data_IF_816687603400
#
_entry.id   IF_816687603400
#
_cell.length_a   1.000
_cell.length_b   1.000
_cell.length_c   1.000
_cell.angle_alpha   90.00
_cell.angle_beta   90.00
_cell.angle_gamma   90.00
#
_symmetry.space_group_name_H-M   'P 1'
#
loop_
_entity.id
_entity.type
_entity.pdbx_description
1 polymer ?
#
# COMPACT_ATOMS: atom_id res chain seq x y z
N UNK A 1 -30.93 45.53 -45.49
CA UNK A 1 -30.78 45.56 -44.17
C UNK A 1 -29.73 44.48 -43.52
N UNK A 2 -28.45 45.00 -42.88
CA UNK A 2 -27.88 44.03 -42.60
C UNK A 2 -28.23 43.63 -40.50
N UNK A 3 -28.07 42.47 -40.37
CA UNK A 3 -28.91 41.68 -39.62
C UNK A 3 -27.22 41.57 -38.64
N UNK A 4 -27.15 42.63 -37.43
CA UNK A 4 -26.25 42.73 -36.48
C UNK A 4 -26.26 41.44 -35.72
N UNK A 5 -25.26 40.47 -35.96
CA UNK A 5 -25.34 39.23 -34.38
C UNK A 5 -24.68 39.62 -33.80
N UNK A 6 -25.32 39.94 -32.29
CA UNK A 6 -24.52 40.34 -31.17
C UNK A 6 -24.23 39.03 -30.59
N UNK A 7 -23.23 38.66 -30.83
CA UNK A 7 -21.67 37.68 -30.16
C UNK A 7 -21.39 38.69 -28.84
N UNK A 8 -22.17 38.70 -27.91
CA UNK A 8 -21.57 39.10 -26.88
C UNK A 8 -22.61 38.39 -25.65
N UNK A 9 -22.00 37.47 -24.72
CA UNK A 9 -21.99 36.54 -23.39
C UNK A 9 -21.92 35.37 -22.87
N UNK A 10 -21.40 34.39 -23.53
CA UNK A 10 -21.02 32.98 -23.01
C UNK A 10 -19.56 32.68 -22.41
N UNK A 11 -18.25 34.10 -23.09
CA UNK A 11 -17.17 33.52 -22.79
C UNK A 11 -16.58 33.47 -21.79
N UNK A 12 -17.44 34.30 -20.70
CA UNK A 12 -16.81 34.33 -19.32
C UNK A 12 -17.42 33.03 -18.54
N UNK A 13 -18.39 32.16 -18.53
CA UNK A 13 -19.05 31.13 -18.11
C UNK A 13 -18.27 30.41 -18.37
N UNK A 14 -18.02 29.73 -20.06
CA UNK A 14 -16.85 29.05 -20.26
C UNK A 14 -15.88 28.85 -20.26
N UNK A 15 -15.50 30.05 -19.66
CA UNK A 15 -13.68 29.80 -18.88
C UNK A 15 -13.92 29.92 -17.55
N UNK A 16 -14.89 30.02 -16.37
CA UNK A 16 -14.67 29.89 -15.40
C UNK A 16 -15.29 28.30 -15.40
N UNK A 17 -16.23 27.37 -16.00
CA UNK A 17 -16.24 26.30 -16.22
C UNK A 17 -14.96 25.24 -16.36
N UNK A 18 -14.21 26.21 -17.44
CA UNK A 18 -12.91 25.39 -17.77
C UNK A 18 -12.06 25.02 -16.91
N UNK A 19 -12.17 26.39 -15.82
CA UNK A 19 -11.49 26.52 -14.66
C UNK A 19 -11.74 25.43 -13.34
N UNK A 20 -13.10 25.54 -13.33
CA UNK A 20 -13.78 24.10 -12.37
C UNK A 20 -13.26 23.12 -12.49
N UNK A 21 -13.47 22.76 -14.17
CA UNK A 21 -13.03 21.51 -14.47
C UNK A 21 -11.62 21.15 -14.30
N UNK A 22 -10.45 21.59 -14.75
CA UNK A 22 -9.34 21.77 -14.31
C UNK A 22 -8.53 21.19 -12.94
N UNK A 23 -9.53 22.36 -12.04
CA UNK A 23 -9.63 21.69 -10.40
C UNK A 23 -10.07 20.43 -10.00
N UNK A 24 -11.35 19.81 -10.61
CA UNK A 24 -11.91 18.63 -10.29
C UNK A 24 -11.33 17.41 -10.96
N UNK A 25 -10.52 17.72 -12.19
CA UNK A 25 -9.81 16.72 -13.10
C UNK A 25 -8.20 16.98 -11.96
N UNK A 26 -7.90 17.95 -10.97
CA UNK A 26 -6.46 17.63 -10.90
C UNK A 26 -6.72 16.77 -9.19
N UNK A 27 -7.68 17.11 -8.69
CA UNK A 27 -7.73 16.43 -7.55
C UNK A 27 -8.21 14.67 -8.22
N UNK A 28 -9.02 15.14 -9.13
CA UNK A 28 -9.27 12.99 -9.51
C UNK A 28 -8.12 12.78 -9.77
N UNK A 29 -7.12 12.67 -10.07
CA UNK A 29 -5.45 12.86 -10.24
C UNK A 29 -4.62 12.48 -9.45
N UNK A 30 -4.45 13.50 -8.28
CA UNK A 30 -4.05 13.55 -7.07
C UNK A 30 -4.36 12.16 -6.32
N UNK A 31 -5.59 12.14 -5.86
CA UNK A 31 -6.71 10.93 -5.32
C UNK A 31 -6.16 9.85 -5.64
N UNK A 32 -6.14 9.35 -7.23
CA UNK A 32 -6.22 8.04 -7.97
C UNK A 32 -4.32 7.83 -7.52
N UNK A 33 -4.18 8.48 -7.80
CA UNK A 33 -2.19 8.51 -7.59
C UNK A 33 -1.88 8.05 -6.34
N UNK A 34 -2.35 8.68 -5.35
CA UNK A 34 -2.58 8.31 -3.81
C UNK A 34 -2.84 6.91 -3.54
N UNK A 35 -3.89 6.43 -3.92
CA UNK A 35 -4.65 4.91 -3.98
C UNK A 35 -3.76 4.27 -4.58
N UNK A 36 -3.09 3.79 -5.73
CA UNK A 36 -2.33 3.61 -6.86
C UNK A 36 -1.03 3.26 -6.09
N UNK A 37 -0.67 4.28 -5.89
CA UNK A 37 0.90 3.88 -4.77
C UNK A 37 0.68 3.10 -4.21
N UNK A 38 -0.27 3.55 -3.02
CA UNK A 38 0.02 3.00 -1.19
C UNK A 38 -0.55 1.37 -1.54
N UNK A 39 -1.51 0.97 -3.03
CA UNK A 39 -1.66 -0.15 -3.16
C UNK A 39 -0.58 -1.17 -3.67
N UNK A 40 0.35 -0.84 -4.70
CA UNK A 40 0.99 -1.05 -5.07
C UNK A 40 2.70 -1.75 -3.80
N UNK A 41 2.95 -0.57 -2.93
CA UNK A 41 3.93 -0.80 -2.63
C UNK A 41 3.80 -2.22 -1.36
N UNK A 42 2.76 -1.95 -0.81
CA UNK A 42 1.96 -3.30 0.49
C UNK A 42 2.20 -4.60 -0.67
N UNK A 43 1.92 -4.60 -1.83
CA UNK A 43 1.47 -6.13 -2.66
C UNK A 43 3.35 -6.56 -3.12
N UNK A 44 4.14 -5.20 -3.61
CA UNK A 44 5.29 -5.77 -3.59
C UNK A 44 6.15 -6.14 -2.66
N UNK A 45 5.53 -5.49 -0.95
CA UNK A 45 6.31 -5.56 0.19
C UNK A 45 5.80 -7.21 0.18
N UNK A 46 4.66 -7.44 0.43
CA UNK A 46 3.61 -8.52 1.25
C UNK A 46 4.01 -9.37 0.66
N UNK A 47 4.30 -9.73 -1.08
CA UNK A 47 4.47 -11.00 -1.70
C UNK A 47 6.07 -11.51 -1.60
N UNK A 48 7.11 -11.16 -1.26
CA UNK A 48 8.21 -11.82 -0.85
C UNK A 48 8.42 -12.49 0.52
N UNK A 49 8.01 -11.25 1.59
CA UNK A 49 7.63 -11.97 2.93
C UNK A 49 6.99 -13.14 3.35
N UNK A 50 5.83 -12.82 2.23
CA UNK A 50 5.08 -14.10 2.35
C UNK A 50 5.87 -15.66 2.28
N UNK A 51 6.44 -15.65 0.77
CA UNK A 51 7.71 -16.12 0.40
C UNK A 51 8.60 -16.85 1.69
N UNK A 52 8.83 -15.81 2.57
CA UNK A 52 10.02 -15.94 3.26
C UNK A 52 9.41 -16.64 4.49
N UNK A 53 8.10 -16.47 5.33
CA UNK A 53 7.16 -16.98 6.34
C UNK A 53 7.14 -18.34 5.46
N UNK A 54 6.42 -18.59 4.37
CA UNK A 54 6.40 -19.96 3.97
C UNK A 54 7.74 -21.03 4.20
N UNK A 55 8.95 -20.79 3.97
CA UNK A 55 10.11 -21.25 3.67
C UNK A 55 10.10 -21.41 5.49
N UNK A 56 10.62 -20.49 6.20
CA UNK A 56 10.52 -20.01 8.01
C UNK A 56 9.78 -21.12 7.83
N UNK A 57 7.97 -21.13 8.09
CA UNK A 57 7.47 -21.29 8.34
C UNK A 57 7.14 -23.30 8.06
N UNK A 58 7.77 -23.87 7.21
CA UNK A 58 8.24 -25.68 6.92
C UNK A 58 9.28 -25.70 7.74
N UNK A 59 10.67 -24.85 7.74
CA UNK A 59 11.46 -25.66 8.62
C UNK A 59 11.08 -25.72 9.98
N UNK A 60 10.08 -24.70 10.77
CA UNK A 60 9.70 -24.66 11.88
C UNK A 60 9.07 -25.32 12.44
N UNK A 61 7.73 -26.00 11.38
CA UNK A 61 6.69 -26.64 11.97
C UNK A 61 5.96 -25.66 12.15
N UNK A 62 5.51 -24.84 11.81
CA UNK A 62 4.36 -23.67 11.91
C UNK A 62 3.71 -23.63 10.72
N UNK A 63 2.43 -23.11 10.64
CA UNK A 63 1.43 -23.19 9.94
C UNK A 63 1.42 -21.36 9.62
N UNK A 64 2.01 -20.68 8.30
CA UNK A 64 1.83 -19.40 7.94
C UNK A 64 0.69 -19.07 7.40
N UNK A 65 0.17 -17.67 8.22
CA UNK A 65 -1.16 -16.79 8.00
C UNK A 65 -1.37 -15.96 7.31
N UNK A 66 -0.10 -15.03 7.41
CA UNK A 66 -0.47 -13.80 6.79
C UNK A 66 1.13 -12.86 6.74
N UNK A 67 0.90 -11.86 6.42
CA UNK A 67 1.88 -10.83 6.52
C UNK A 67 1.35 -9.38 6.44
N UNK A 68 1.42 -8.47 7.18
CA UNK A 68 1.33 -7.23 6.96
C UNK A 68 2.25 -6.36 5.37
N UNK A 69 2.12 -6.12 4.91
CA UNK A 69 2.15 -5.12 3.59
C UNK A 69 2.75 -3.68 4.08
N UNK A 70 2.88 -3.37 5.17
CA UNK A 70 3.83 -2.26 5.22
C UNK A 70 5.02 -2.20 6.23
N UNK A 71 6.15 -1.78 5.93
CA UNK A 71 6.89 -1.78 6.74
C UNK A 71 6.83 -0.85 7.63
N UNK A 72 6.64 -0.62 9.09
CA UNK A 72 6.69 0.79 9.79
C UNK A 72 7.55 0.96 10.01
N UNK A 73 8.73 0.31 10.25
CA UNK A 73 10.44 0.46 11.08
C UNK A 73 11.42 1.14 9.85
N UNK A 74 11.07 0.67 8.27
CA UNK A 74 11.12 1.19 7.25
C UNK A 74 12.75 0.15 7.38
N UNK A 75 12.86 -0.69 8.19
CA UNK A 75 13.95 -1.54 7.89
C UNK A 75 14.51 -2.84 7.24
N UNK A 76 13.08 -3.02 5.99
CA UNK A 76 12.99 -3.92 5.36
C UNK A 76 12.63 -5.53 5.50
N UNK A 77 11.75 -5.02 7.11
CA UNK A 77 11.19 -6.22 7.93
C UNK A 77 9.73 -5.77 7.80
N UNK A 78 8.83 -6.92 7.50
CA UNK A 78 7.08 -6.87 7.81
C UNK A 78 7.11 -8.21 8.63
N UNK A 79 6.07 -7.06 9.70
CA UNK A 79 4.91 -8.15 10.87
C UNK A 79 4.40 -9.17 9.75
N UNK A 80 4.80 -10.58 10.19
CA UNK A 80 4.19 -12.08 9.82
C UNK A 80 3.21 -12.29 11.09
N UNK A 81 2.14 -13.18 10.82
CA UNK A 81 1.84 -14.09 11.78
C UNK A 81 1.94 -15.74 11.13
N UNK A 82 2.17 -16.84 12.00
CA UNK A 82 1.82 -17.95 11.92
C UNK A 82 1.58 -19.01 12.70
N UNK A 83 0.98 -19.62 12.81
CA UNK A 83 0.63 -20.72 13.93
C UNK A 83 1.60 -21.86 14.24
N UNK A 84 1.84 -22.10 15.20
CA UNK A 84 2.13 -23.24 16.45
C UNK A 84 1.59 -24.62 15.86
N UNK A 85 1.78 -25.44 16.75
CA UNK A 85 1.09 -27.11 16.37
C UNK A 85 0.02 -26.57 17.46
N UNK A 86 0.44 -26.07 18.41
CA UNK A 86 -0.83 -25.48 19.60
C UNK A 86 -1.96 -25.24 19.24
N UNK A 87 -2.02 -24.27 17.76
CA UNK A 87 -3.12 -23.35 17.58
C UNK A 87 -2.71 -21.74 18.22
N UNK A 88 -1.59 -21.52 18.95
CA UNK A 88 -1.34 -20.36 18.81
C UNK A 88 -0.50 -19.39 18.30
N UNK A 89 -0.78 -18.36 17.88
CA UNK A 89 -0.16 -17.43 16.99
C UNK A 89 0.93 -16.76 17.52
N UNK A 90 1.91 -16.97 16.72
CA UNK A 90 2.87 -16.20 16.60
C UNK A 90 3.75 -15.15 15.93
N UNK A 91 4.30 -14.31 16.19
CA UNK A 91 4.57 -12.91 15.57
C UNK A 91 5.99 -13.35 15.08
N UNK A 92 6.24 -13.27 13.57
CA UNK A 92 7.25 -13.20 13.17
C UNK A 92 7.93 -11.66 12.18
N UNK A 93 9.15 -11.35 12.56
CA UNK A 93 9.67 -10.31 11.24
C UNK A 93 10.26 -11.33 10.15
N UNK A 94 9.82 -10.90 8.90
CA UNK A 94 10.13 -11.52 8.00
C UNK A 94 10.92 -9.99 7.00
N UNK A 95 11.88 -10.46 6.26
CA UNK A 95 12.08 -9.13 5.29
C UNK A 95 11.42 -9.52 4.33
N UNK A 96 11.16 -8.62 3.40
CA UNK A 96 10.61 -8.39 2.33
C UNK A 96 11.75 -7.94 0.87
N UNK A 97 12.93 -7.36 1.65
CA UNK A 97 14.03 -6.58 0.48
C UNK A 97 14.92 -7.61 0.24
N UNK A 98 16.09 -7.41 -0.47
CA UNK A 98 17.18 -8.65 -0.82
C UNK A 98 18.17 -8.88 0.12
N UNK A 99 18.10 -7.97 0.96
CA UNK A 99 19.13 -8.07 1.73
C UNK A 99 18.57 -8.56 3.34
N UNK A 100 17.38 -8.83 3.25
CA UNK A 100 16.64 -10.08 4.83
C UNK A 100 16.07 -10.61 3.75
N UNK A 101 16.54 -11.93 3.39
CA UNK A 101 15.91 -12.84 2.85
C UNK A 101 15.19 -14.10 3.75
N UNK A 102 15.16 -13.51 4.86
CA UNK A 102 14.56 -14.41 6.43
C UNK A 102 13.75 -13.85 7.22
N UNK A 103 13.28 -14.86 7.97
CA UNK A 103 12.14 -14.52 9.13
C UNK A 103 12.83 -14.44 10.27
N UNK A 104 13.09 -13.87 11.50
CA UNK A 104 13.03 -14.14 12.67
C UNK A 104 11.62 -14.16 13.72
N UNK A 105 12.11 -14.93 14.70
CA UNK A 105 10.80 -14.44 15.83
C UNK A 105 10.65 -13.19 16.40
N UNK A 106 10.06 -12.63 16.27
CA UNK A 106 9.70 -11.30 17.34
C UNK A 106 9.78 -11.67 18.70
N UNK A 107 10.90 -11.41 19.35
CA UNK A 107 11.04 -11.75 20.81
C UNK A 107 10.44 -10.57 21.36
N UNK A 108 8.62 -11.09 21.90
CA UNK A 108 8.15 -10.01 22.63
C UNK A 108 8.80 -9.75 23.55
N UNK A 109 9.57 -8.80 23.60
CA UNK A 109 10.51 -8.20 25.14
C UNK A 109 9.55 -8.17 25.72
N UNK A 110 9.48 -9.63 26.93
CA UNK A 110 8.26 -9.17 28.47
C UNK A 110 9.82 -9.11 29.18
N UNK A 111 10.58 -8.05 29.74
CA UNK A 111 11.31 -7.81 30.47
C UNK A 111 12.40 -6.66 30.08
N UNK A 112 12.46 -5.74 30.88
CA UNK A 112 11.89 -5.19 32.57
C UNK A 112 11.08 -4.20 32.82
#
# INVERSE_FOLDING_TARGET
MPLKFKRKQHRGFALIDLIIGVIILTIIVVIALHNLLETQESHQIRRPAIRNLRTFSHGNKLNALKCEGQDRDKNGLVLCKAKDRRGQTVILQCGYDQRHQYCTTQTVGNGE
#
